data_IF_328411648562
#
_entry.id   IF_328411648562
#
_cell.length_a   1.000
_cell.length_b   1.000
_cell.length_c   1.000
_cell.angle_alpha   90.00
_cell.angle_beta   90.00
_cell.angle_gamma   90.00
#
_symmetry.space_group_name_H-M   'P 1'
#
loop_
_entity.id
_entity.type
_entity.pdbx_description
1 polymer ?
#
# COMPACT_ATOMS: atom_id res chain seq x y z
N UNK A 1 17.38 -10.28 4.78
CA UNK A 1 16.03 -10.30 5.73
C UNK A 1 14.77 -10.94 4.63
N UNK A 2 13.90 -11.76 5.28
CA UNK A 2 12.63 -12.25 4.81
C UNK A 2 11.67 -11.95 4.16
N UNK A 3 11.05 -11.35 3.32
CA UNK A 3 9.64 -10.90 3.11
C UNK A 3 8.70 -11.84 2.84
N UNK A 4 7.32 -11.41 2.88
CA UNK A 4 5.97 -12.33 2.74
C UNK A 4 5.28 -11.45 1.91
N UNK A 5 4.85 -11.52 0.91
CA UNK A 5 3.83 -10.78 0.11
C UNK A 5 2.45 -11.44 0.07
N UNK A 6 1.80 -10.83 0.72
CA UNK A 6 0.11 -11.52 0.73
C UNK A 6 -0.78 -10.97 -0.19
N UNK A 7 -0.90 -11.45 -1.30
CA UNK A 7 -1.50 -11.35 -2.50
C UNK A 7 -2.79 -11.29 -2.05
N UNK A 8 -3.70 -10.16 -2.72
CA UNK A 8 -5.14 -9.66 -2.50
C UNK A 8 -5.36 -10.13 -3.97
N UNK A 9 -5.42 -11.44 -4.71
CA UNK A 9 -5.89 -11.19 -5.59
C UNK A 9 -5.90 -12.52 -6.25
N UNK A 10 -6.72 -12.95 -7.17
CA UNK A 10 -6.65 -13.97 -7.95
C UNK A 10 -5.52 -14.05 -9.36
N UNK A 11 -4.93 -14.80 -9.45
CA UNK A 11 -3.99 -15.51 -10.48
C UNK A 11 -5.03 -16.67 -10.95
N UNK A 12 -5.87 -16.16 -12.53
CA UNK A 12 -6.00 -16.97 -13.23
C UNK A 12 -5.13 -17.39 -13.60
N UNK A 13 -5.09 -18.58 -13.74
CA UNK A 13 -3.66 -19.82 -14.22
C UNK A 13 -4.12 -19.80 -15.83
N UNK A 14 -4.86 -20.10 -16.47
CA UNK A 14 -5.84 -19.34 -17.91
C UNK A 14 -5.40 -17.75 -18.28
N UNK A 15 -5.41 -17.24 -17.41
CA UNK A 15 -5.09 -15.77 -17.76
C UNK A 15 -3.96 -15.52 -18.02
N UNK A 16 -3.45 -14.60 -19.51
CA UNK A 16 -2.12 -14.38 -19.31
C UNK A 16 -2.65 -12.21 -18.83
N UNK A 17 -2.25 -11.64 -17.97
CA UNK A 17 -2.72 -10.86 -17.68
C UNK A 17 -1.40 -9.84 -18.32
N UNK A 18 -2.41 -8.69 -18.97
CA UNK A 18 -1.23 -7.60 -19.81
C UNK A 18 0.03 -7.48 -19.01
N UNK A 19 -0.37 -7.14 -17.77
CA UNK A 19 0.42 -6.33 -16.53
C UNK A 19 0.94 -7.47 -15.56
N UNK A 20 2.14 -7.14 -15.12
CA UNK A 20 2.69 -8.16 -13.98
C UNK A 20 1.67 -8.06 -13.07
N UNK A 21 1.89 -9.19 -12.28
CA UNK A 21 0.82 -9.25 -10.71
C UNK A 21 1.12 -8.06 -9.72
N UNK A 22 0.82 -8.10 -8.94
CA UNK A 22 1.16 -7.09 -7.89
C UNK A 22 2.32 -7.57 -6.57
N UNK A 23 2.26 -8.97 -6.93
CA UNK A 23 3.74 -9.26 -6.37
C UNK A 23 4.66 -8.67 -7.00
N UNK A 24 5.11 -9.40 -8.22
CA UNK A 24 5.77 -9.22 -9.37
C UNK A 24 6.37 -7.71 -9.52
N UNK A 25 5.76 -6.79 -9.28
CA UNK A 25 5.29 -5.11 -9.50
C UNK A 25 6.32 -4.75 -8.24
N UNK A 26 5.50 -5.33 -7.04
CA UNK A 26 6.57 -5.22 -5.82
C UNK A 26 7.84 -5.43 -5.46
N UNK A 27 7.78 -6.62 -5.98
CA UNK A 27 9.67 -7.22 -6.09
C UNK A 27 10.60 -6.65 -7.14
N UNK A 28 10.15 -5.84 -8.39
CA UNK A 28 10.61 -5.48 -9.67
C UNK A 28 11.18 -3.51 -8.74
N UNK A 29 9.73 -3.09 -8.25
CA UNK A 29 10.40 -2.39 -7.49
C UNK A 29 11.24 -1.85 -6.58
N UNK A 30 10.99 -3.08 -5.48
CA UNK A 30 11.85 -2.97 -3.36
C UNK A 30 13.00 -3.65 -4.16
N UNK A 31 13.39 -4.33 -5.21
CA UNK A 31 14.43 -5.60 -4.95
C UNK A 31 15.74 -4.41 -5.39
N UNK A 32 15.74 -3.76 -6.15
CA UNK A 32 17.21 -2.53 -6.31
C UNK A 32 17.14 -2.01 -5.36
N UNK A 33 16.60 -1.41 -4.26
CA UNK A 33 16.53 -1.18 -2.90
C UNK A 33 17.23 -1.87 -2.08
N UNK A 34 16.68 -3.17 -1.97
CA UNK A 34 16.78 -4.30 -0.65
C UNK A 34 17.39 -5.28 -1.43
N UNK A 35 18.39 -4.99 -1.79
CA UNK A 35 19.08 -6.40 -2.74
C UNK A 35 19.31 -7.21 -1.68
N UNK A 36 19.28 -7.27 -0.19
CA UNK A 36 19.52 -8.26 0.69
C UNK A 36 18.05 -9.04 1.09
N UNK A 37 16.74 -8.71 0.65
CA UNK A 37 15.63 -9.04 0.90
C UNK A 37 15.60 -10.50 -0.08
N UNK A 38 14.97 -11.42 0.57
CA UNK A 38 14.67 -12.43 0.03
C UNK A 38 12.97 -12.65 -0.42
N UNK A 39 12.05 -13.10 -1.07
CA UNK A 39 10.76 -12.32 -1.42
C UNK A 39 10.14 -13.77 -1.16
N UNK A 40 9.17 -13.85 -1.00
CA UNK A 40 7.73 -15.35 -0.92
C UNK A 40 6.43 -14.31 -0.93
N UNK A 41 6.11 -15.27 -1.86
CA UNK A 41 4.55 -14.75 -2.27
C UNK A 41 3.96 -16.26 -1.75
N UNK A 42 2.28 -15.57 -0.92
CA UNK A 42 1.51 -16.35 -0.60
C UNK A 42 -0.07 -15.39 -0.65
N UNK A 43 -0.76 -16.57 -1.59
CA UNK A 43 -2.01 -16.11 -1.77
C UNK A 43 -2.72 -15.79 -0.35
N UNK A 44 -3.04 -14.45 0.38
CA UNK A 44 -4.45 -14.50 0.98
C UNK A 44 -5.35 -14.96 1.14
N UNK A 45 -5.96 -15.21 -0.09
CA UNK A 45 -7.80 -15.22 -0.52
C UNK A 45 -7.96 -17.17 -0.33
N UNK A 46 -6.83 -17.66 -0.75
CA UNK A 46 -6.79 -19.37 -1.27
C UNK A 46 -5.83 -19.81 -0.72
N UNK A 47 -4.60 -19.17 -0.22
CA UNK A 47 -3.69 -19.84 0.70
C UNK A 47 -3.85 -20.23 1.89
N UNK A 48 -3.14 -20.87 3.04
CA UNK A 48 -2.86 -21.10 4.05
C UNK A 48 -1.96 -19.84 4.44
N UNK A 49 -2.48 -18.88 5.54
CA UNK A 49 -1.15 -18.14 6.08
C UNK A 49 0.04 -18.79 7.21
N UNK A 50 1.11 -18.30 7.08
CA UNK A 50 2.00 -18.70 7.43
C UNK A 50 2.22 -18.40 9.36
N UNK A 51 2.88 -19.39 9.68
CA UNK A 51 3.02 -18.84 11.13
C UNK A 51 3.89 -17.31 11.27
N UNK A 52 3.34 -16.10 12.01
CA UNK A 52 3.21 -14.67 11.95
C UNK A 52 5.58 -15.14 12.44
N UNK A 53 5.87 -15.49 12.78
CA UNK A 53 7.55 -15.96 12.84
C UNK A 53 8.17 -16.17 11.49
N UNK A 54 7.72 -16.43 10.73
CA UNK A 54 8.10 -17.21 9.81
C UNK A 54 9.06 -17.02 8.53
N UNK A 55 8.98 -15.47 8.85
CA UNK A 55 9.21 -14.00 7.94
C UNK A 55 9.93 -13.06 9.07
N UNK A 56 10.75 -12.03 8.98
CA UNK A 56 11.38 -11.08 8.58
C UNK A 56 10.29 -9.84 8.96
N UNK A 57 9.51 -9.46 8.06
CA UNK A 57 8.37 -8.79 7.38
C UNK A 57 7.03 -9.42 6.50
N UNK A 58 6.26 -9.29 6.10
CA UNK A 58 5.14 -9.13 5.89
C UNK A 58 4.71 -7.56 4.81
N UNK A 59 4.04 -8.09 3.27
CA UNK A 59 4.04 -7.16 2.44
C UNK A 59 2.09 -7.39 2.33
N UNK A 60 1.07 -6.58 2.97
CA UNK A 60 -0.39 -6.93 1.43
C UNK A 60 -0.68 -5.74 0.72
N UNK A 61 -0.98 -6.74 -0.05
CA UNK A 61 -0.88 -6.14 -1.59
C UNK A 61 -2.70 -5.05 -1.64
N UNK A 62 -2.62 -4.55 -2.54
CA UNK A 62 -4.21 -3.87 -2.71
C UNK A 62 -5.23 -5.06 -3.35
N UNK A 63 -6.18 -4.94 -3.69
CA UNK A 63 -7.22 -6.07 -4.18
C UNK A 63 -8.45 -5.06 -4.80
N UNK A 64 -9.40 -5.69 -4.84
CA UNK A 64 -10.72 -5.46 -5.54
C UNK A 64 -11.64 -6.15 -4.29
N UNK A 65 -11.38 -6.00 -3.64
CA UNK A 65 -12.48 -6.49 -2.44
C UNK A 65 -12.44 -5.60 -1.72
N UNK A 66 -13.94 -5.51 -0.53
CA UNK A 66 -13.92 -4.61 0.25
C UNK A 66 -13.27 -5.21 1.47
N UNK A 67 -13.02 -4.46 2.78
CA UNK A 67 -12.83 -4.75 3.77
C UNK A 67 -14.35 -5.59 4.38
N UNK A 68 -15.14 -4.56 4.58
CA UNK A 68 -16.62 -4.92 4.97
C UNK A 68 -17.24 -6.35 3.77
N UNK A 69 -16.50 -6.52 2.95
CA UNK A 69 -17.51 -7.59 2.24
C UNK A 69 -17.35 -9.38 3.02
N UNK A 70 -18.33 -9.85 3.04
CA UNK A 70 -18.44 -11.35 4.51
C UNK A 70 -17.91 -12.34 3.42
N UNK A 71 -16.72 -12.52 3.30
CA UNK A 71 -15.48 -13.06 3.04
C UNK A 71 -14.68 -13.89 4.02
N UNK A 72 -14.72 -14.99 4.13
CA UNK A 72 -14.42 -15.89 5.45
C UNK A 72 -12.74 -15.81 5.39
N UNK A 73 -11.94 -15.64 4.15
CA UNK A 73 -10.48 -15.52 4.13
C UNK A 73 -9.98 -14.40 4.72
N UNK A 74 -11.00 -13.25 4.75
CA UNK A 74 -10.72 -12.16 5.31
C UNK A 74 -10.81 -12.12 6.85
N UNK A 75 -11.78 -12.75 7.78
CA UNK A 75 -11.31 -13.01 8.40
C UNK A 75 -9.95 -14.09 9.39
N UNK A 76 -9.59 -14.81 8.54
CA UNK A 76 -8.34 -15.26 8.83
C UNK A 76 -7.41 -13.98 8.47
N UNK A 77 -7.17 -13.21 7.72
CA UNK A 77 -6.45 -12.44 7.40
C UNK A 77 -6.33 -11.13 8.87
N UNK A 78 -7.57 -10.90 9.27
CA UNK A 78 -7.40 -9.84 10.38
C UNK A 78 -7.00 -10.43 11.93
N UNK A 79 -7.38 -11.78 11.46
CA UNK A 79 -6.77 -12.21 13.04
C UNK A 79 -5.27 -12.35 13.03
N UNK A 80 -4.92 -12.76 11.21
CA UNK A 80 -3.59 -12.71 11.34
C UNK A 80 -2.75 -11.27 11.44
N UNK A 81 -2.93 -10.24 11.19
CA UNK A 81 -2.89 -8.71 11.28
C UNK A 81 -2.89 -8.76 12.60
N UNK A 82 -3.61 -9.18 13.43
CA UNK A 82 -3.86 -9.15 14.96
C UNK A 82 -2.41 -9.47 15.79
N UNK A 83 -2.02 -10.58 15.02
CA UNK A 83 -1.87 -11.57 15.74
C UNK A 83 -0.06 -10.96 15.43
N UNK A 84 0.71 -10.35 13.99
CA UNK A 84 1.77 -9.65 13.70
C UNK A 84 1.75 -8.35 14.35
N UNK A 85 0.49 -7.53 14.56
CA UNK A 85 0.36 -6.68 15.53
C UNK A 85 1.35 -6.42 17.32
N UNK A 86 0.58 -7.50 17.78
CA UNK A 86 0.77 -8.20 19.23
C UNK A 86 2.27 -8.89 19.30
N UNK A 87 2.80 -9.01 18.27
CA UNK A 87 4.08 -9.74 18.34
C UNK A 87 5.07 -8.62 17.65
N UNK A 88 4.64 -7.40 17.15
CA UNK A 88 5.50 -6.56 16.75
C UNK A 88 6.57 -6.93 15.58
N UNK A 89 5.77 -7.33 14.89
CA UNK A 89 6.27 -7.97 13.55
C UNK A 89 5.58 -7.06 12.53
N UNK A 90 7.14 -6.65 11.29
CA UNK A 90 7.37 -5.52 11.11
C UNK A 90 5.74 -5.94 9.34
N UNK A 91 5.01 -5.09 9.17
CA UNK A 91 3.79 -4.88 8.35
C UNK A 91 4.11 -3.77 7.18
N UNK A 92 3.64 -3.90 5.86
CA UNK A 92 2.76 -2.72 4.88
C UNK A 92 1.93 -3.29 4.57
N UNK A 93 0.72 -2.43 4.69
CA UNK A 93 -0.14 -2.18 4.19
C UNK A 93 -0.54 -1.52 3.11
N UNK A 94 -1.18 -2.05 1.57
CA UNK A 94 -1.10 -1.26 0.47
C UNK A 94 -2.75 -1.42 0.51
N UNK A 95 -3.22 0.30 -0.67
CA UNK A 95 -4.47 0.04 -0.54
C UNK A 95 -5.40 -0.64 -0.15
N UNK A 96 -6.27 -2.04 -0.10
CA UNK A 96 -6.69 -3.07 0.70
C UNK A 96 -6.18 -3.36 1.76
N UNK A 97 -4.60 -3.71 1.59
CA UNK A 97 -3.43 -3.47 2.82
C UNK A 97 -3.97 -2.94 3.88
N UNK A 98 -3.89 -1.35 3.82
CA UNK A 98 -3.84 -0.34 4.22
C UNK A 98 -5.36 -0.54 5.33
N UNK A 99 -6.64 -0.23 4.56
CA UNK A 99 -7.91 -0.49 5.05
C UNK A 99 -7.75 -1.57 5.73
N UNK A 100 -7.33 -2.78 5.83
CA UNK A 100 -7.18 -4.29 6.50
C UNK A 100 -6.97 -4.02 7.81
N UNK A 101 -5.67 -3.40 7.90
CA UNK A 101 -4.73 -2.76 8.76
C UNK A 101 -5.61 -2.07 9.46
N UNK A 102 -6.28 -0.66 9.63
CA UNK A 102 -6.98 -0.03 10.69
C UNK A 102 -8.24 -0.76 10.81
N UNK A 103 -8.74 -1.82 10.21
CA UNK A 103 -9.87 -2.60 10.29
C UNK A 103 -10.06 -3.93 11.34
N UNK A 104 -8.77 -4.29 11.09
CA UNK A 104 -7.93 -5.33 11.71
C UNK A 104 -8.16 -5.31 13.35
N UNK A 105 -7.95 -4.00 13.04
CA UNK A 105 -7.18 -2.98 14.84
C UNK A 105 -8.34 -2.05 15.05
N UNK A 106 -9.29 -2.17 14.81
CA UNK A 106 -10.62 -1.63 15.78
C UNK A 106 -10.91 -0.08 14.34
N UNK A 107 -10.05 0.15 13.95
CA UNK A 107 -10.42 1.69 13.09
C UNK A 107 -11.38 1.06 11.87
N UNK A 108 -12.42 2.37 11.44
CA UNK A 108 -13.53 2.25 10.47
C UNK A 108 -13.18 2.16 8.92
N UNK A 109 -13.90 1.80 8.26
CA UNK A 109 -13.59 1.80 7.05
C UNK A 109 -14.89 1.80 5.89
N UNK A 110 -15.14 3.18 5.44
CA UNK A 110 -16.01 3.40 4.84
C UNK A 110 -15.87 3.57 3.33
N UNK A 111 -17.03 3.65 2.43
CA UNK A 111 -17.14 4.32 1.13
C UNK A 111 -17.19 5.54 1.32
N UNK A 112 -16.38 6.11 0.38
CA UNK A 112 -16.33 7.67 0.34
C UNK A 112 -17.46 8.36 -0.16
N UNK A 113 -18.02 9.04 0.42
CA UNK A 113 -18.75 10.59 -0.30
C UNK A 113 -18.39 11.02 -1.28
N UNK A 114 -17.27 11.43 -1.60
CA UNK A 114 -16.25 11.67 -2.42
C UNK A 114 -16.17 11.40 -4.31
N UNK A 115 -16.96 9.97 -3.78
CA UNK A 115 -16.64 9.15 -4.78
C UNK A 115 -15.24 8.08 -5.26
N UNK A 116 -14.52 8.16 -6.40
CA UNK A 116 -13.21 7.85 -6.85
C UNK A 116 -12.17 8.17 -6.63
N UNK A 117 -11.22 8.20 -6.01
CA UNK A 117 -9.67 8.29 -5.70
C UNK A 117 -9.01 7.59 -7.00
N UNK A 118 -8.96 8.15 -8.50
CA UNK A 118 -7.67 7.76 -9.42
C UNK A 118 -7.18 8.48 -10.04
N UNK A 119 -6.19 8.16 -11.03
CA UNK A 119 -4.69 8.34 -11.57
C UNK A 119 -3.87 8.97 -10.65
N UNK A 120 -3.34 10.07 -10.76
CA UNK A 120 -2.25 10.78 -10.16
C UNK A 120 -2.97 11.77 -9.36
N UNK A 121 -3.12 11.27 -7.67
CA UNK A 121 -3.73 12.51 -6.48
C UNK A 121 -2.61 12.60 -5.76
N UNK A 122 -2.54 14.65 -5.78
CA UNK A 122 -1.55 14.80 -4.54
C UNK A 122 -1.82 14.35 -3.12
N UNK A 123 -0.98 13.94 -2.39
CA UNK A 123 -0.86 13.87 -0.78
C UNK A 123 0.25 14.46 -0.64
N UNK A 124 0.29 15.04 0.86
CA UNK A 124 1.03 15.74 1.65
C UNK A 124 1.84 14.55 2.66
N UNK A 125 2.94 14.27 2.87
CA UNK A 125 3.59 14.02 4.19
C UNK A 125 3.78 15.12 4.89
N UNK A 126 2.87 14.96 5.84
CA UNK A 126 2.50 15.97 7.01
C UNK A 126 2.95 15.71 8.71
N UNK A 127 4.16 14.39 8.00
CA UNK A 127 4.61 14.19 9.87
C UNK A 127 6.25 13.67 9.21
N UNK A 128 7.37 14.09 9.52
CA UNK A 128 8.77 13.27 9.25
C UNK A 128 9.11 12.07 10.53
N UNK A 129 8.93 11.32 9.58
CA UNK A 129 9.09 9.84 10.25
C UNK A 129 10.64 8.95 10.06
N UNK A 130 11.58 9.96 9.55
CA UNK A 130 13.26 9.56 9.50
C UNK A 130 13.40 8.85 7.84
N UNK A 131 12.38 7.73 7.26
CA UNK A 131 12.14 7.52 6.12
C UNK A 131 11.34 8.50 5.48
N UNK A 132 10.40 9.07 5.56
CA UNK A 132 9.93 10.50 5.08
C UNK A 132 9.69 11.73 5.51
N UNK A 133 10.00 12.59 4.15
CA UNK A 133 10.40 14.44 5.03
C UNK A 133 9.14 14.39 4.55
N UNK A 134 8.76 15.74 5.57
CA UNK A 134 7.43 16.91 4.80
C UNK A 134 7.57 16.94 4.12
N UNK A 135 6.66 16.95 3.28
CA UNK A 135 6.51 17.68 1.64
C UNK A 135 5.15 17.96 1.47
N UNK A 136 4.96 18.16 0.28
CA UNK A 136 3.41 18.68 -0.11
C UNK A 136 3.67 18.38 -1.77
N UNK A 137 2.19 17.64 -2.13
CA UNK A 137 2.09 17.84 -3.65
C UNK A 137 2.68 16.42 -4.43
N UNK A 138 3.18 15.67 -3.21
CA UNK A 138 3.53 14.04 -3.74
C UNK A 138 2.57 13.88 -4.59
N UNK A 139 2.79 12.80 -6.18
CA UNK A 139 1.82 12.54 -6.56
C UNK A 139 1.71 10.98 -7.07
N UNK A 140 1.24 10.48 -6.25
CA UNK A 140 1.07 9.34 -6.00
C UNK A 140 -0.56 8.37 -7.29
N UNK A 141 0.11 6.81 -7.47
CA UNK A 141 -1.05 5.96 -7.99
C UNK A 141 -2.27 6.40 -7.13
N UNK A 142 -3.59 6.26 -7.76
CA UNK A 142 -4.72 5.93 -6.97
C UNK A 142 -5.30 5.26 -7.69
N UNK A 143 -6.62 4.14 -6.94
CA UNK A 143 -7.20 3.23 -7.44
C UNK A 143 -8.21 2.81 -6.49
N UNK A 144 -9.02 4.19 -5.61
CA UNK A 144 -10.36 3.36 -4.45
C UNK A 144 -11.46 4.12 -4.40
N UNK A 145 -12.18 3.54 -3.81
CA UNK A 145 -13.61 4.20 -3.48
C UNK A 145 -13.57 4.03 -1.93
N UNK A 146 -13.32 2.95 -1.24
CA UNK A 146 -12.95 2.74 0.02
C UNK A 146 -12.34 3.26 0.94
N UNK A 147 -12.26 3.97 2.05
CA UNK A 147 -11.35 4.92 2.69
C UNK A 147 -11.76 4.43 4.07
N UNK A 148 -10.08 4.92 4.76
CA UNK A 148 -10.09 4.60 6.48
C UNK A 148 -11.30 6.45 7.06
N UNK A 149 -11.77 6.03 7.47
CA UNK A 149 -12.78 7.12 8.06
C UNK A 149 -12.38 7.26 9.61
N UNK A 150 -12.21 6.21 10.41
CA UNK A 150 -11.51 6.10 11.80
C UNK A 150 -10.47 5.32 11.79
N UNK A 151 -9.16 5.97 12.36
CA UNK A 151 -8.10 4.90 13.10
C UNK A 151 -7.77 4.59 13.82
N UNK A 152 -7.32 3.43 14.01
CA UNK A 152 -7.24 2.06 15.22
C UNK A 152 -6.50 3.07 15.99
N UNK A 153 -6.42 2.93 17.28
CA UNK A 153 -5.25 3.44 18.45
C UNK A 153 -4.02 3.37 18.47
N UNK A 154 -3.71 3.74 18.36
CA UNK A 154 -2.00 4.16 18.49
C UNK A 154 -1.52 4.96 16.91
N UNK A 155 -2.34 4.72 15.59
CA UNK A 155 -2.24 4.75 14.92
C UNK A 155 -1.77 6.68 14.08
N UNK A 156 -0.95 7.41 13.45
CA UNK A 156 0.01 8.31 13.45
C UNK A 156 -0.20 8.48 12.00
N UNK A 157 -0.94 9.71 11.56
CA UNK A 157 -0.65 9.99 10.01
C UNK A 157 0.58 10.30 9.45
N UNK A 158 1.15 10.01 8.25
CA UNK A 158 2.00 10.49 7.99
C UNK A 158 1.72 10.94 6.65
N UNK A 159 0.67 10.53 5.86
CA UNK A 159 0.11 11.09 4.88
C UNK A 159 -1.10 11.86 5.02
N UNK A 160 -1.23 12.91 4.08
CA UNK A 160 -2.76 13.23 4.01
C UNK A 160 -3.20 14.30 2.75
N UNK A 161 -4.29 13.85 2.17
CA UNK A 161 -4.88 14.91 1.38
C UNK A 161 -6.32 15.66 2.25
N UNK A 162 -6.86 15.96 0.99
CA UNK A 162 -8.26 16.89 1.36
C UNK A 162 -8.95 15.35 0.44
N UNK A 163 -8.69 14.95 -0.20
CA UNK A 163 -9.69 13.91 -0.68
C UNK A 163 -9.75 12.12 -0.20
N UNK A 164 -8.85 12.37 0.70
CA UNK A 164 -8.10 11.24 1.87
C UNK A 164 -7.60 11.41 2.92
N UNK A 165 -8.21 11.63 4.01
CA UNK A 165 -7.28 12.59 5.29
C UNK A 165 -6.18 11.38 5.41
N UNK A 166 -6.74 10.13 5.46
CA UNK A 166 -5.67 9.47 6.32
C UNK A 166 -4.84 8.32 5.18
N UNK A 167 -4.22 9.29 3.87
CA UNK A 167 -3.53 8.66 2.69
C UNK A 167 -2.87 7.56 3.29
N UNK A 168 -1.90 7.90 4.06
CA UNK A 168 -1.07 7.04 5.42
C UNK A 168 -0.78 7.12 6.85
N UNK A 169 -0.43 6.52 7.19
CA UNK A 169 -0.24 6.09 8.85
C UNK A 169 0.54 4.95 9.13
N UNK A 170 1.13 4.90 10.41
CA UNK A 170 1.49 3.94 11.03
C UNK A 170 1.25 3.77 12.45
N UNK A 171 1.43 2.59 12.83
CA UNK A 171 1.31 2.16 14.35
C UNK A 171 2.49 1.37 14.69
N UNK A 172 3.13 2.24 15.77
CA UNK A 172 4.56 1.87 16.46
C UNK A 172 5.59 2.24 15.20
N UNK A 173 6.51 1.51 15.42
CA UNK A 173 7.50 1.10 14.75
C UNK A 173 7.67 -0.51 13.61
N UNK A 174 6.50 -0.65 13.51
CA UNK A 174 6.26 -1.93 12.65
C UNK A 174 4.93 -2.06 12.08
N UNK A 175 4.12 -1.24 11.79
CA UNK A 175 3.14 -1.39 11.04
C UNK A 175 3.34 -0.12 9.95
N UNK A 176 3.33 -0.11 8.84
CA UNK A 176 3.07 0.69 7.78
C UNK A 176 1.71 0.64 6.85
N UNK A 177 0.87 1.86 6.95
CA UNK A 177 0.24 1.87 5.85
C UNK A 177 0.07 3.22 4.37
N UNK A 178 -0.60 2.54 3.77
CA UNK A 178 -0.47 3.82 2.37
C UNK A 178 -1.91 3.17 1.74
N UNK A 179 -2.51 4.53 1.31
CA UNK A 179 -3.88 3.92 0.47
C UNK A 179 -3.40 4.19 -1.11
N UNK A 180 -2.14 4.55 -1.48
CA UNK A 180 -2.01 5.04 -2.95
C UNK A 180 -1.47 3.50 -3.50
N UNK A 181 -0.98 3.26 -4.51
CA UNK A 181 -0.39 2.32 -4.86
C UNK A 181 1.50 2.55 -5.80
N UNK A 182 2.18 2.34 -5.12
CA UNK A 182 3.59 2.12 -5.41
C UNK A 182 3.87 1.34 -6.50
N UNK A 183 2.93 0.25 -6.79
CA UNK A 183 3.21 -0.82 -7.56
C UNK A 183 2.99 -0.49 -8.90
N UNK A 184 1.61 0.87 -8.96
CA UNK A 184 1.10 1.38 -10.30
C UNK A 184 2.34 1.87 -11.02
N UNK A 185 1.62 1.65 -12.63
CA UNK A 185 2.39 2.30 -13.53
C UNK A 185 1.52 3.23 -14.17
N UNK A 186 1.89 4.54 -15.19
CA UNK A 186 0.54 5.01 -15.53
C UNK A 186 -0.41 4.46 -16.86
N UNK A 187 0.19 3.04 -17.58
CA UNK A 187 -0.26 2.09 -18.38
C UNK A 187 -1.14 1.32 -17.30
N UNK A 188 -0.86 0.67 -16.48
CA UNK A 188 -1.78 -0.40 -15.78
C UNK A 188 -2.86 0.95 -15.26
N UNK A 189 -2.72 1.96 -14.67
CA UNK A 189 -3.72 3.00 -13.80
C UNK A 189 -4.74 2.80 -15.43
N UNK A 190 -4.08 3.31 -16.49
CA UNK A 190 -4.48 3.59 -16.99
C UNK A 190 -6.02 2.41 -18.00
N UNK A 191 -5.67 1.29 -18.10
CA UNK A 191 -5.87 -0.15 -18.14
C UNK A 191 -6.62 -0.01 -16.96
N UNK A 192 -6.87 0.00 -15.34
CA UNK A 192 -7.81 -0.09 -14.95
C UNK A 192 -8.98 0.97 -14.53
N UNK A 193 -8.49 2.00 -15.00
CA UNK A 193 -9.63 3.50 -15.22
C UNK A 193 -10.31 2.95 -16.06
N UNK A 194 -9.77 2.36 -17.27
CA UNK A 194 -11.05 1.92 -19.08
C UNK A 194 -11.73 1.14 -18.41
N UNK A 195 -11.02 0.09 -17.60
CA UNK A 195 -11.73 -1.51 -17.56
C UNK A 195 -13.34 -0.82 -16.68
N UNK A 196 -13.27 0.68 -15.70
CA UNK A 196 -14.01 0.72 -14.74
C UNK A 196 -14.84 2.04 -15.56
N UNK A 197 -14.61 2.37 -16.15
CA UNK A 197 -14.98 3.94 -16.83
C UNK A 197 -16.43 4.27 -16.17
N UNK A 198 -17.45 3.71 -16.65
CA UNK A 198 -19.00 3.36 -16.10
C UNK A 198 -18.95 3.88 -14.88
N UNK A 199 -18.44 2.66 -14.05
CA UNK A 199 -18.40 2.92 -12.37
C UNK A 199 -17.78 4.05 -11.78
N UNK A 200 -16.62 4.70 -12.58
CA UNK A 200 -15.73 5.73 -12.23
C UNK A 200 -16.29 6.74 -12.44
N UNK A 201 -17.39 7.02 -13.42
CA UNK A 201 -17.76 7.59 -13.84
C UNK A 201 -17.48 9.80 -14.24
N UNK A 202 -17.50 10.58 -14.13
CA UNK A 202 -16.98 11.65 -13.79
C UNK A 202 -15.05 12.14 -14.23
N UNK A 203 -15.06 11.73 -12.86
CA UNK A 203 -13.62 11.38 -12.08
C UNK A 203 -12.99 10.71 -13.16
N UNK A 204 -13.32 10.01 -14.13
CA UNK A 204 -12.09 8.76 -15.65
C UNK A 204 -11.93 9.75 -16.17
N UNK A 205 -12.12 10.27 -16.75
CA UNK A 205 -11.39 11.46 -18.22
C UNK A 205 -10.47 12.11 -17.21
N UNK A 206 -10.31 12.87 -16.27
CA UNK A 206 -9.43 14.01 -15.30
C UNK A 206 -8.43 12.83 -14.86
N UNK A 207 -8.77 11.44 -14.42
CA UNK A 207 -7.66 10.34 -14.10
C UNK A 207 -6.82 10.31 -15.00
N UNK A 208 -7.31 10.07 -15.96
CA UNK A 208 -6.61 9.73 -17.62
C UNK A 208 -5.33 10.45 -17.90
N UNK A 209 -6.32 11.87 -17.89
CA UNK A 209 -4.85 13.06 -18.62
C UNK A 209 -3.96 13.28 -17.32
N UNK A 210 -4.40 12.93 -15.42
CA UNK A 210 -3.05 13.23 -15.08
C UNK A 210 -1.98 12.25 -14.90
N UNK A 211 -2.33 11.27 -15.94
CA UNK A 211 -1.04 9.95 -15.88
C UNK A 211 -0.08 10.23 -17.00
N UNK A 212 0.16 11.70 -17.56
CA UNK A 212 0.80 12.11 -18.51
C UNK A 212 1.83 13.01 -17.92
N UNK A 213 1.28 13.10 -16.39
CA UNK A 213 2.56 13.61 -15.96
C UNK A 213 3.82 12.96 -15.10
N UNK A 214 4.34 13.77 -14.59
CA UNK A 214 5.77 12.74 -13.67
C UNK A 214 4.22 12.53 -12.58
N UNK A 215 5.29 11.06 -11.92
CA UNK A 215 4.69 10.65 -10.44
C UNK A 215 5.43 10.68 -9.75
N UNK A 216 5.64 10.01 -8.10
CA UNK A 216 6.59 10.13 -7.26
C UNK A 216 6.39 8.77 -6.24
N UNK A 217 6.38 7.84 -7.59
CA UNK A 217 6.22 5.89 -7.90
C UNK A 217 7.61 5.97 -7.16
N UNK A 218 8.73 6.39 -7.24
CA UNK A 218 10.06 6.03 -6.68
C UNK A 218 10.26 6.39 -4.88
N UNK A 219 9.75 7.73 -5.13
CA UNK A 219 9.51 7.83 -3.94
C UNK A 219 9.14 7.40 -2.86
N UNK A 220 7.87 6.66 -3.28
CA UNK A 220 6.90 6.14 -2.07
C UNK A 220 7.61 4.82 -2.11
N UNK A 221 8.20 3.85 -3.10
CA UNK A 221 8.99 2.53 -2.89
C UNK A 221 10.45 2.78 -1.89
N UNK A 222 10.72 4.23 -1.95
CA UNK A 222 11.78 4.54 -0.79
C UNK A 222 11.39 4.47 0.21
N UNK A 223 10.17 4.88 0.69
CA UNK A 223 9.10 4.92 1.91
C UNK A 223 9.39 3.61 2.58
N UNK A 224 8.79 2.67 2.01
CA UNK A 224 8.36 1.62 2.22
C UNK A 224 9.78 0.82 2.22
N UNK A 225 10.76 0.73 1.32
CA UNK A 225 12.32 0.12 1.69
C UNK A 225 12.86 0.76 2.73
N UNK A 226 12.78 2.03 3.37
CA UNK A 226 13.21 2.87 4.56
C UNK A 226 12.48 2.47 5.61
N UNK A 227 11.39 1.66 6.09
CA UNK A 227 10.65 1.83 6.80
C UNK A 227 10.54 -0.03 7.22
N UNK A 228 11.00 -0.91 5.74
CA UNK A 228 11.21 -1.88 6.56
C UNK A 228 12.40 -2.14 7.31
N UNK A 229 13.83 -1.48 6.65
CA UNK A 229 14.88 -1.79 6.69
C UNK A 229 15.33 -1.48 8.34
N UNK A 230 14.28 0.47 8.48
CA UNK A 230 14.19 0.63 10.21
C UNK A 230 13.48 -0.50 11.31
N UNK A 231 12.44 -0.95 10.36
CA UNK A 231 12.12 -2.05 11.81
C UNK A 231 11.87 -3.23 11.74
N UNK A 232 12.94 -3.97 10.74
CA UNK A 232 13.68 -4.94 10.64
C UNK A 232 14.76 -4.96 11.53
N UNK A 233 15.38 -4.30 11.78
CA UNK A 233 17.27 -3.62 11.85
C UNK A 233 17.38 -2.79 12.95
N UNK A 234 16.36 -2.20 13.20
CA UNK A 234 16.35 -1.26 14.35
C UNK A 234 17.21 0.51 13.83
N UNK A 235 17.80 -0.08 13.03
CA UNK A 235 18.66 1.37 12.07
C UNK A 235 18.17 2.12 11.81
N UNK A 236 17.73 3.63 11.94
CA UNK A 236 17.18 4.66 11.13
C UNK A 236 18.11 5.02 9.90
N UNK A 237 17.71 4.46 8.80
CA UNK A 237 18.46 4.88 7.31
C UNK A 237 18.56 6.31 7.36
N UNK A 238 19.59 6.55 7.60
CA UNK A 238 19.94 8.45 7.08
C UNK A 238 19.56 8.07 5.63
N UNK A 239 18.40 9.27 5.41
CA UNK A 239 18.09 9.38 3.80
C UNK A 239 19.23 10.32 3.38
N UNK A 240 20.37 10.13 2.54
CA UNK A 240 21.04 11.17 2.05
C UNK A 240 20.61 11.95 1.21
N UNK A 241 20.13 13.43 1.19
CA UNK A 241 19.80 14.42 0.24
C UNK A 241 21.31 13.93 -0.58
N UNK A 242 20.99 13.28 -1.62
CA UNK A 242 21.83 13.35 -2.94
C UNK A 242 20.44 13.51 -3.60
N UNK A 243 20.79 14.43 -4.04
CA UNK A 243 19.89 15.55 -5.07
C UNK A 243 19.47 17.11 -5.34
N UNK A 244 21.32 18.10 -5.49
CA UNK A 244 21.05 18.96 -5.22
C UNK A 244 22.23 19.80 -5.61
N UNK A 245 22.97 19.25 -6.60
CA UNK A 245 24.58 19.73 -6.61
C UNK A 245 25.01 19.62 -8.37
N UNK A 246 24.26 19.87 -9.06
CA UNK A 246 24.75 20.31 -10.35
C UNK A 246 23.95 21.17 -11.24
#
# INVERSE_FOLDING_TARGET
>A
MKICILHIGHSDPNEKPKHPPSPQRFQTGLSPRMPEATWTVISAVTGTLPDPKSFDAYLITGGKYSVFDPLDWQDRLFDFIRALHEQAIPLVGICYGHQAIAHALGGEVTRSDKGWGVGLMPVDVVRDTGWAQISKGVLLHAMHQDQVSTLPDGAEVFLASAFCPYSGFTIGDHFLAIQQHPDFTPELNADLINRRIERIGDAARPALQSLSGPDDTETSLAWISGFLRQAVTGEVAAVRANALAS
#
